data_IF_805810306061
#
_entry.id   IF_805810306061
#
_cell.length_a   1.000
_cell.length_b   1.000
_cell.length_c   1.000
_cell.angle_alpha   90.00
_cell.angle_beta   90.00
_cell.angle_gamma   90.00
#
_symmetry.space_group_name_H-M   'P 1'
#
loop_
_entity.id
_entity.type
_entity.pdbx_description
1 polymer ?
#
# COMPACT_ATOMS: atom_id res chain seq x y z
N UNK A 1 -28.13 12.21 12.73
CA UNK A 1 -26.52 12.74 13.57
C UNK A 1 -25.94 13.42 12.24
N UNK A 2 -25.26 14.42 12.90
CA UNK A 2 -24.40 14.90 11.73
C UNK A 2 -23.52 14.07 11.65
N UNK A 3 -23.50 14.58 9.53
CA UNK A 3 -22.17 13.55 9.14
C UNK A 3 -20.65 14.68 8.71
N UNK A 4 -20.69 15.58 9.85
CA UNK A 4 -19.43 16.25 9.96
C UNK A 4 -18.75 15.60 10.91
N UNK A 5 -17.27 15.66 10.03
CA UNK A 5 -15.77 14.64 10.65
C UNK A 5 -15.54 15.84 11.46
N UNK A 6 -14.57 15.77 12.61
CA UNK A 6 -14.32 16.70 13.67
C UNK A 6 -12.84 16.62 13.32
N UNK A 7 -11.78 15.67 12.63
CA UNK A 7 -10.85 14.90 12.37
C UNK A 7 -10.64 14.79 11.00
N UNK A 8 -9.36 14.68 10.17
CA UNK A 8 -9.28 14.59 9.12
C UNK A 8 -9.03 12.98 9.13
N UNK A 9 -8.77 12.57 10.43
CA UNK A 9 -8.48 11.07 10.57
C UNK A 9 -9.50 10.31 10.40
N UNK A 10 -10.73 10.92 10.81
CA UNK A 10 -12.07 10.17 11.03
C UNK A 10 -12.79 9.84 9.46
N UNK A 11 -12.10 10.34 8.51
CA UNK A 11 -12.30 10.08 6.96
C UNK A 11 -11.23 9.03 6.27
N UNK A 12 -10.35 8.66 7.26
CA UNK A 12 -9.38 7.62 7.01
C UNK A 12 -10.37 5.92 6.82
N UNK A 13 -10.25 5.40 5.42
CA UNK A 13 -10.92 4.35 5.29
C UNK A 13 -12.33 4.19 5.30
N UNK A 14 -13.46 3.40 4.92
CA UNK A 14 -14.61 3.19 4.30
C UNK A 14 -14.19 4.22 2.72
N UNK A 15 -13.33 2.81 2.18
CA UNK A 15 -13.48 3.43 0.56
C UNK A 15 -13.78 2.53 -0.28
N UNK A 16 -14.18 3.38 -1.33
CA UNK A 16 -15.34 2.51 -2.20
C UNK A 16 -14.71 1.29 -2.80
N UNK A 17 -15.34 0.10 -3.17
CA UNK A 17 -15.49 -0.48 -4.25
C UNK A 17 -15.88 -0.06 -5.43
N UNK A 18 -15.02 -0.58 -7.07
CA UNK A 18 -16.04 -0.12 -8.13
C UNK A 18 -15.31 -1.46 -9.24
N UNK A 19 -16.51 -1.54 -9.95
CA UNK A 19 -16.18 -2.96 -11.28
C UNK A 19 -15.58 -2.06 -12.06
N UNK A 20 -14.76 -2.71 -12.63
CA UNK A 20 -13.44 -2.56 -14.00
C UNK A 20 -14.21 -2.98 -15.14
N UNK A 21 -15.38 -2.31 -15.37
CA UNK A 21 -16.51 -2.48 -16.05
C UNK A 21 -15.77 -2.78 -17.60
N UNK A 22 -15.30 -1.42 -18.47
CA UNK A 22 -14.22 -1.54 -19.50
C UNK A 22 -13.11 -1.85 -19.59
N UNK A 23 -12.21 -1.79 -18.49
CA UNK A 23 -11.09 -3.12 -18.63
C UNK A 23 -11.16 -4.02 -18.75
N UNK A 24 -12.08 -4.95 -18.15
CA UNK A 24 -12.80 -6.36 -17.74
C UNK A 24 -13.24 -6.79 -19.50
N UNK A 25 -13.88 -5.69 -20.01
CA UNK A 25 -14.68 -6.29 -21.89
C UNK A 25 -13.35 -6.26 -21.98
N UNK A 26 -12.37 -5.10 -21.85
CA UNK A 26 -11.12 -4.97 -23.36
C UNK A 26 -10.20 -6.63 -22.65
N UNK A 27 -10.28 -7.28 -21.90
CA UNK A 27 -9.58 -8.54 -21.50
C UNK A 27 -10.50 -9.84 -21.65
N UNK A 28 -11.66 -9.46 -22.28
CA UNK A 28 -12.49 -10.11 -22.55
C UNK A 28 -12.99 -11.27 -21.15
N UNK A 29 -13.07 -10.67 -20.02
CA UNK A 29 -13.44 -11.62 -18.96
C UNK A 29 -15.31 -11.58 -18.75
N UNK A 30 -15.20 -12.91 -18.04
CA UNK A 30 -16.83 -12.88 -17.94
C UNK A 30 -17.28 -11.94 -16.96
N UNK A 31 -17.03 -11.98 -15.92
CA UNK A 31 -17.49 -10.98 -14.66
C UNK A 31 -16.31 -10.12 -14.36
N UNK A 32 -16.72 -8.58 -13.90
CA UNK A 32 -15.73 -7.76 -13.84
C UNK A 32 -15.09 -7.55 -12.89
N UNK A 33 -13.63 -7.03 -12.77
CA UNK A 33 -12.45 -6.84 -11.45
C UNK A 33 -13.16 -6.24 -10.56
N UNK A 34 -13.31 -6.15 -9.36
CA UNK A 34 -13.79 -5.28 -8.22
C UNK A 34 -12.45 -4.59 -7.99
N UNK A 35 -12.56 -3.34 -7.67
CA UNK A 35 -11.25 -2.98 -7.44
C UNK A 35 -11.60 -1.79 -6.13
N UNK A 36 -11.16 -1.82 -5.09
CA UNK A 36 -10.81 -1.39 -3.93
C UNK A 36 -10.11 -0.19 -3.78
N UNK A 37 -10.47 1.03 -3.99
CA UNK A 37 -9.76 2.23 -4.24
C UNK A 37 -9.23 2.74 -2.95
N UNK A 38 -7.76 2.28 -3.02
CA UNK A 38 -7.42 3.22 -1.18
C UNK A 38 -6.85 4.87 -1.29
N UNK A 39 -6.91 5.25 -2.76
CA UNK A 39 -6.42 6.56 -2.92
C UNK A 39 -7.52 7.34 -2.63
N UNK A 40 -8.94 6.87 -1.97
CA UNK A 40 -10.15 7.92 -1.40
C UNK A 40 -9.63 8.20 -0.06
N UNK A 41 -8.83 7.64 0.49
CA UNK A 41 -8.08 8.02 2.06
C UNK A 41 -7.48 9.56 1.43
N UNK A 42 -7.77 9.96 2.97
CA UNK A 42 -7.66 11.70 2.39
C UNK A 42 -6.10 11.77 2.21
N UNK A 43 -4.79 11.25 2.67
CA UNK A 43 -3.45 11.43 2.45
C UNK A 43 -3.44 10.40 0.44
N UNK A 44 -4.26 10.04 0.55
CA UNK A 44 -4.08 9.35 -1.49
C UNK A 44 -3.62 7.90 -1.23
N UNK A 45 -3.73 7.04 0.01
CA UNK A 45 -3.26 5.75 0.36
C UNK A 45 -3.47 5.19 1.05
N UNK A 46 -3.43 3.71 0.79
CA UNK A 46 -3.68 2.75 1.52
C UNK A 46 -2.88 2.92 3.20
N UNK A 47 -1.65 3.63 3.23
CA UNK A 47 -1.00 3.82 3.93
C UNK A 47 -1.20 4.61 5.03
N UNK A 48 -2.59 5.66 4.84
CA UNK A 48 -2.83 6.61 5.57
C UNK A 48 -3.66 5.45 6.95
N UNK A 49 -4.32 4.20 6.87
CA UNK A 49 -4.69 3.47 7.54
C UNK A 49 -3.41 2.93 8.67
N UNK A 50 -2.41 2.55 8.00
CA UNK A 50 -1.46 2.02 8.61
C UNK A 50 -0.75 2.79 9.61
N UNK A 51 -0.57 4.23 9.00
CA UNK A 51 0.31 5.29 9.80
C UNK A 51 -1.09 5.68 10.84
N UNK A 52 -2.13 5.59 10.76
CA UNK A 52 -2.87 5.85 12.24
C UNK A 52 -3.01 5.02 13.16
N UNK A 53 -3.11 3.59 12.76
CA UNK A 53 -3.14 2.36 13.24
C UNK A 53 -1.59 2.28 14.29
N UNK A 54 -0.55 2.86 13.58
CA UNK A 54 0.94 2.55 14.00
C UNK A 54 0.97 3.39 15.54
N UNK A 55 0.47 4.62 15.01
CA UNK A 55 0.28 6.12 16.00
C UNK A 55 -0.60 5.57 17.08
N UNK A 56 -1.90 4.76 16.93
CA UNK A 56 -2.50 4.68 18.02
C UNK A 56 -2.45 3.43 18.69
N UNK A 57 -2.02 2.50 17.86
CA UNK A 57 -1.07 1.66 19.02
C UNK A 57 0.01 1.76 19.79
N UNK A 58 0.94 2.97 19.61
CA UNK A 58 1.98 3.29 20.31
C UNK A 58 1.70 4.50 21.20
N UNK A 59 0.40 5.03 21.29
CA UNK A 59 -0.50 5.92 22.12
C UNK A 59 -0.99 4.79 23.33
N UNK A 60 -1.62 3.48 22.62
CA UNK A 60 -2.73 2.82 23.72
C UNK A 60 -1.26 2.41 24.57
N UNK A 61 -0.08 2.11 24.20
CA UNK A 61 0.96 1.09 24.59
C UNK A 61 1.89 2.03 25.46
N UNK A 62 1.38 3.57 25.74
CA UNK A 62 1.95 4.46 25.71
C UNK A 62 3.15 4.25 25.65
N UNK A 63 3.71 4.11 24.47
CA UNK A 63 4.93 4.79 23.96
C UNK A 63 5.22 5.57 23.63
N UNK A 64 4.07 6.56 23.17
CA UNK A 64 4.12 7.77 22.17
C UNK A 64 3.14 9.02 23.37
N UNK A 65 3.81 9.44 23.70
CA UNK A 65 3.50 10.88 24.62
C UNK A 65 2.77 12.12 23.82
N UNK A 66 2.22 12.81 24.23
CA UNK A 66 1.68 14.37 23.09
C UNK A 66 2.84 15.01 23.33
N UNK A 67 2.77 14.98 21.82
CA UNK A 67 4.01 16.22 21.79
C UNK A 67 5.41 15.37 21.29
N UNK A 68 5.71 14.27 21.38
CA UNK A 68 7.04 13.33 20.88
C UNK A 68 7.15 13.64 19.72
N UNK A 69 8.62 13.08 19.65
CA UNK A 69 8.80 12.96 18.13
C UNK A 69 8.72 11.37 17.43
N UNK A 70 8.01 11.43 16.32
CA UNK A 70 8.09 10.16 15.72
C UNK A 70 8.93 10.00 14.67
N UNK A 71 10.01 9.02 14.47
CA UNK A 71 10.88 8.88 13.24
C UNK A 71 10.38 7.39 12.61
N UNK A 72 10.64 8.04 11.27
CA UNK A 72 10.22 6.21 10.12
C UNK A 72 11.32 6.42 9.17
N UNK A 73 12.30 5.07 8.88
CA UNK A 73 12.86 5.51 7.64
C UNK A 73 11.68 4.78 6.18
N UNK A 74 11.54 6.16 5.96
CA UNK A 74 10.45 5.78 4.21
C UNK A 74 10.50 7.34 3.51
N UNK A 75 10.29 6.82 2.31
CA UNK A 75 10.47 7.75 1.21
C UNK A 75 9.19 7.45 0.58
N UNK A 76 8.06 6.24 0.88
CA UNK A 76 6.89 6.31 -0.12
C UNK A 76 5.35 6.64 0.95
N UNK A 77 4.25 6.02 0.60
CA UNK A 77 2.89 6.60 1.18
C UNK A 77 2.81 6.64 2.68
N UNK A 78 3.79 5.23 3.09
CA UNK A 78 3.76 5.63 4.57
C UNK A 78 4.41 6.59 5.10
N UNK A 79 5.13 7.46 4.56
CA UNK A 79 5.76 8.48 5.35
C UNK A 79 4.61 9.58 5.22
N UNK A 80 3.94 9.73 3.85
CA UNK A 80 2.73 10.75 3.65
C UNK A 80 1.64 10.37 4.47
N UNK A 81 1.45 9.34 4.86
CA UNK A 81 0.31 8.81 6.35
C UNK A 81 0.86 9.46 7.20
N UNK A 82 2.31 9.35 7.84
CA UNK A 82 2.73 9.78 9.24
C UNK A 82 2.57 11.02 8.95
N UNK A 83 2.92 11.91 7.95
CA UNK A 83 2.81 13.24 8.15
C UNK A 83 1.28 13.66 8.08
N UNK A 84 0.42 12.99 7.48
CA UNK A 84 -1.18 13.76 7.91
C UNK A 84 -1.10 13.11 9.32
N UNK A 85 -1.11 12.20 9.22
CA UNK A 85 -1.65 12.13 11.13
C UNK A 85 -1.09 12.25 11.75
N UNK A 86 0.18 12.66 11.97
CA UNK A 86 1.36 13.72 12.74
C UNK A 86 0.66 15.34 12.91
N UNK A 87 0.33 16.04 12.03
CA UNK A 87 -0.42 16.98 11.53
C UNK A 87 -1.34 17.77 12.59
N UNK A 88 -2.66 16.02 12.58
CA UNK A 88 -3.86 16.32 13.25
C UNK A 88 -3.44 15.98 14.44
N UNK A 89 -2.44 14.86 14.61
CA UNK A 89 -2.69 14.49 16.23
C UNK A 89 -1.30 15.30 17.19
N UNK A 90 -0.66 16.31 16.43
CA UNK A 90 0.23 17.67 17.12
C UNK A 90 1.55 16.98 17.28
N UNK A 91 2.50 15.53 16.75
CA UNK A 91 3.35 15.00 17.04
C UNK A 91 4.33 15.58 15.89
N UNK A 92 5.42 15.77 16.05
CA UNK A 92 6.44 15.82 15.23
C UNK A 92 7.09 14.66 14.15
N UNK A 93 7.09 14.54 13.33
CA UNK A 93 7.72 13.67 12.22
C UNK A 93 8.87 13.89 11.95
N UNK A 94 10.14 13.10 11.55
CA UNK A 94 10.85 12.97 11.28
C UNK A 94 11.20 12.27 10.31
N UNK A 95 11.06 12.02 8.77
CA UNK A 95 11.92 11.19 7.95
C UNK A 95 13.05 11.13 7.38
N UNK A 96 13.23 9.58 7.31
CA UNK A 96 15.15 9.71 7.05
C UNK A 96 14.41 9.40 5.43
N UNK A 97 15.37 9.54 4.53
CA UNK A 97 15.07 8.96 3.03
C UNK A 97 16.50 9.15 2.47
N UNK A 98 16.77 8.40 1.23
CA UNK A 98 17.89 8.68 0.12
C UNK A 98 18.06 9.64 -0.16
N UNK A 99 18.86 10.74 -0.68
CA UNK A 99 18.53 11.81 -1.78
C UNK A 99 18.63 11.74 -2.52
N UNK A 100 18.27 10.49 -3.05
CA UNK A 100 18.18 9.94 -5.15
C UNK A 100 16.43 10.19 -4.78
N UNK A 101 15.76 10.51 -3.71
CA UNK A 101 13.95 10.00 -3.74
C UNK A 101 13.91 11.96 -4.48
N UNK A 102 12.49 11.81 -4.95
CA UNK A 102 12.02 13.28 -5.36
C UNK A 102 11.42 13.96 -5.08
N UNK A 103 11.99 15.40 -5.40
CA UNK A 103 11.67 16.44 -4.79
C UNK A 103 10.32 16.39 -4.42
N UNK A 104 9.11 16.44 -5.38
CA UNK A 104 7.40 15.76 -4.89
C UNK A 104 7.70 15.61 -4.24
N UNK A 105 8.09 13.97 -3.98
CA UNK A 105 7.86 13.44 -2.16
C UNK A 105 8.31 13.99 -0.95
N UNK A 106 9.62 14.66 -1.13
CA UNK A 106 9.99 15.97 -0.02
C UNK A 106 9.29 17.03 0.31
N UNK A 107 8.76 17.34 -0.79
CA UNK A 107 8.11 18.72 -0.47
C UNK A 107 6.54 18.25 0.09
N UNK A 108 5.69 17.27 -0.32
CA UNK A 108 4.55 16.81 0.08
C UNK A 108 4.71 16.41 1.64
N UNK A 109 5.89 15.69 2.25
CA UNK A 109 5.73 15.88 3.31
C UNK A 109 6.12 17.01 4.20
N UNK A 110 6.96 17.39 3.47
CA UNK A 110 7.54 18.91 4.43
C UNK A 110 6.11 19.78 4.47
N UNK A 111 4.93 19.96 3.11
CA UNK A 111 3.76 20.66 3.57
C UNK A 111 3.12 20.41 4.61
N UNK A 112 3.19 19.10 5.11
CA UNK A 112 2.45 18.54 6.26
C UNK A 112 3.32 18.63 7.48
N UNK A 113 4.41 19.40 7.52
CA UNK A 113 5.29 19.83 8.31
C UNK A 113 6.57 18.91 9.12
N UNK A 114 6.19 17.89 8.20
CA UNK A 114 7.45 16.86 8.85
C UNK A 114 9.06 17.28 8.18
N UNK A 115 10.09 16.82 9.07
CA UNK A 115 11.27 17.33 8.75
C UNK A 115 12.20 16.57 7.58
N UNK A 116 13.02 16.24 7.08
CA UNK A 116 13.02 15.78 6.01
C UNK A 116 14.71 15.53 6.41
N UNK A 117 14.89 14.36 6.74
CA UNK A 117 16.73 14.15 6.62
C UNK A 117 16.84 12.92 5.66
N UNK A 118 17.82 13.64 4.51
CA UNK A 118 18.57 12.89 3.46
C UNK A 118 19.58 12.20 4.10
N UNK A 119 19.68 11.22 3.34
CA UNK A 119 20.79 10.19 3.86
C UNK A 119 21.45 9.84 2.30
N UNK A 120 22.86 9.70 2.41
CA UNK A 120 23.64 9.19 0.72
C UNK A 120 22.52 7.99 0.11
N UNK A 121 22.97 8.59 -0.98
CA UNK A 121 22.35 7.59 -1.51
C UNK A 121 22.79 6.30 -2.44
N UNK A 122 23.95 6.21 -1.98
CA UNK A 122 24.71 5.22 -2.36
C UNK A 122 24.18 4.06 -0.93
N UNK A 123 24.35 4.63 0.37
CA UNK A 123 23.65 3.37 1.06
C UNK A 123 22.33 3.54 0.79
N UNK A 124 21.26 3.68 0.31
CA UNK A 124 20.10 3.34 -0.40
C UNK A 124 19.18 3.42 1.37
N UNK A 125 17.96 2.60 1.41
CA UNK A 125 16.92 2.23 2.39
C UNK A 125 18.38 2.07 3.67
N UNK A 126 19.17 0.99 3.63
CA UNK A 126 20.18 0.58 4.68
C UNK A 126 20.60 2.20 5.75
N UNK A 127 21.27 2.65 4.44
CA UNK A 127 21.55 4.00 4.75
C UNK A 127 20.36 5.25 6.04
N UNK A 128 19.06 5.32 5.61
CA UNK A 128 17.82 5.79 5.85
C UNK A 128 17.82 5.07 7.57
N UNK A 129 17.81 4.01 7.41
CA UNK A 129 17.48 2.94 8.44
C UNK A 129 18.26 3.70 9.44
N UNK A 130 19.62 3.44 9.40
CA UNK A 130 20.68 3.66 10.30
C UNK A 130 20.27 4.94 10.98
N UNK A 131 20.27 6.22 10.34
CA UNK A 131 19.98 7.30 10.43
C UNK A 131 19.02 7.92 11.31
N UNK A 132 17.44 7.16 11.03
CA UNK A 132 16.94 6.73 11.99
C UNK A 132 17.12 6.39 13.49
N UNK A 133 17.42 5.63 13.34
CA UNK A 133 18.21 4.93 14.23
C UNK A 133 18.97 5.38 15.43
N UNK A 134 20.20 6.49 14.56
CA UNK A 134 21.05 7.52 15.49
C UNK A 134 19.98 8.53 16.25
N UNK A 135 18.96 8.77 15.46
CA UNK A 135 17.73 10.12 15.44
C UNK A 135 17.71 9.79 16.59
N UNK A 136 16.99 8.46 16.57
CA UNK A 136 15.79 7.78 17.78
C UNK A 136 17.19 7.75 19.51
N UNK A 137 18.12 7.28 19.16
CA UNK A 137 18.88 7.47 20.22
C UNK A 137 19.42 8.60 20.51
N UNK A 138 19.25 9.66 20.07
CA UNK A 138 19.88 11.09 19.90
C UNK A 138 18.33 11.59 20.69
N UNK A 139 16.82 11.93 20.33
CA UNK A 139 16.49 12.38 20.61
C UNK A 139 15.66 11.50 21.88
N UNK A 140 15.56 12.02 23.32
CA UNK A 140 15.09 11.41 24.24
C UNK A 140 12.98 11.10 23.76
N UNK A 141 12.36 10.27 24.56
CA UNK A 141 11.43 10.08 23.98
C UNK A 141 11.02 9.89 22.29
N UNK A 142 11.80 9.69 21.62
CA UNK A 142 11.42 9.60 20.34
C UNK A 142 11.31 8.19 19.89
N UNK A 143 10.16 7.89 19.07
CA UNK A 143 9.94 6.00 18.23
C UNK A 143 10.07 6.11 16.77
N UNK A 144 10.61 4.86 16.56
CA UNK A 144 10.52 4.48 15.24
C UNK A 144 9.43 3.54 15.66
N UNK A 145 8.11 3.40 14.53
CA UNK A 145 6.95 2.59 14.08
C UNK A 145 7.55 0.93 13.82
N UNK A 146 7.85 1.00 13.04
CA UNK A 146 8.19 0.18 11.88
C UNK A 146 7.61 -0.85 11.22
N UNK A 147 7.14 0.13 10.49
CA UNK A 147 5.99 -0.51 9.52
C UNK A 147 6.09 -2.33 9.06
N UNK A 148 7.30 -2.48 8.96
CA UNK A 148 7.51 -3.78 8.40
C UNK A 148 7.21 -5.27 9.52
N UNK A 149 7.23 -4.89 10.75
CA UNK A 149 7.17 -5.33 12.25
C UNK A 149 5.80 -5.36 13.17
N UNK A 150 5.27 -3.89 12.61
CA UNK A 150 4.14 -3.46 14.02
C UNK A 150 3.22 -4.21 13.34
N UNK A 151 2.49 -4.68 14.48
CA UNK A 151 1.46 -6.01 14.15
C UNK A 151 0.06 -4.96 14.10
N UNK A 152 0.15 -3.75 14.25
CA UNK A 152 -1.04 -2.88 14.10
C UNK A 152 -1.29 -2.65 13.04
N UNK A 153 -0.14 -2.65 11.72
CA UNK A 153 -0.67 -2.82 10.46
C UNK A 153 -1.42 -3.85 9.88
N UNK A 154 -1.18 -5.13 9.88
CA UNK A 154 -2.33 -6.11 9.62
C UNK A 154 -2.98 -6.19 10.46
N UNK A 155 -3.28 -5.89 11.30
CA UNK A 155 -4.50 -5.85 12.53
C UNK A 155 -5.49 -4.21 11.93
N UNK A 156 -5.38 -3.38 11.93
CA UNK A 156 -5.90 -2.80 10.75
C UNK A 156 -6.51 -3.14 9.64
N UNK A 157 -5.74 -3.74 8.87
CA UNK A 157 -6.37 -4.24 7.70
C UNK A 157 -7.39 -5.15 7.90
N UNK A 158 -7.49 -5.97 8.96
CA UNK A 158 -8.10 -7.15 9.40
C UNK A 158 -9.27 -6.39 10.31
N UNK A 159 -9.38 -5.58 10.97
CA UNK A 159 -10.59 -4.96 11.47
C UNK A 159 -11.33 -3.42 10.62
N UNK A 160 -11.10 -2.81 9.07
CA UNK A 160 -11.40 -2.37 8.60
C UNK A 160 -11.01 -2.82 7.19
N UNK A 161 -10.56 -3.20 6.30
CA UNK A 161 -10.28 -3.35 5.00
C UNK A 161 -11.32 -4.22 4.64
N UNK A 162 -10.67 -5.05 5.65
CA UNK A 162 -11.08 -6.79 5.36
C UNK A 162 -12.51 -6.91 5.81
N UNK A 163 -13.23 -6.02 6.39
CA UNK A 163 -14.54 -5.96 7.24
C UNK A 163 -15.53 -5.11 5.77
N UNK A 164 -14.56 -4.15 5.46
CA UNK A 164 -15.47 -3.12 4.57
C UNK A 164 -15.51 -4.37 3.36
N UNK A 165 -14.50 -4.57 2.48
CA UNK A 165 -14.41 -5.60 1.53
C UNK A 165 -15.97 -6.53 1.52
N UNK A 166 -16.50 -7.53 2.42
CA UNK A 166 -17.12 -8.71 2.60
C UNK A 166 -18.02 -7.61 3.36
N UNK A 167 -18.17 -6.38 3.66
CA UNK A 167 -19.69 -5.67 4.28
C UNK A 167 -20.16 -5.42 2.72
N UNK A 168 -19.40 -4.55 1.79
CA UNK A 168 -19.29 -4.01 0.73
C UNK A 168 -19.73 -4.80 -0.76
N UNK A 169 -19.45 -6.30 -0.45
CA UNK A 169 -20.02 -7.28 -1.37
C UNK A 169 -20.70 -8.25 -1.35
N UNK A 170 -21.50 -7.74 0.03
CA UNK A 170 -22.54 -9.00 0.97
C UNK A 170 -21.80 -10.21 0.83
N UNK A 171 -20.40 -10.24 1.08
CA UNK A 171 -20.05 -11.49 1.71
C UNK A 171 -19.86 -12.26 0.09
N UNK A 172 -19.79 -12.15 -0.74
CA UNK A 172 -19.75 -12.82 -2.41
C UNK A 172 -18.08 -12.52 -3.08
N UNK A 173 -17.37 -13.02 -2.15
CA UNK A 173 -15.79 -12.83 -2.58
C UNK A 173 -15.30 -14.57 -2.62
N UNK A 174 -14.49 -14.37 -4.16
CA UNK A 174 -14.25 -15.93 -4.17
C UNK A 174 -13.07 -15.64 -4.39
N UNK A 175 -11.85 -14.57 -4.90
CA UNK A 175 -10.54 -14.45 -5.00
C UNK A 175 -10.30 -12.91 -4.44
N UNK A 176 -9.32 -12.90 -3.24
CA UNK A 176 -8.68 -11.88 -2.82
C UNK A 176 -7.29 -11.22 -3.47
N UNK A 177 -7.04 -10.50 -4.08
CA UNK A 177 -5.35 -10.15 -5.09
C UNK A 177 -5.29 -8.64 -4.33
N UNK A 178 -3.77 -8.81 -3.62
CA UNK A 178 -3.07 -7.58 -3.16
C UNK A 178 -1.91 -7.89 -3.54
N UNK A 179 -0.88 -6.67 -3.95
CA UNK A 179 0.38 -6.68 -3.76
C UNK A 179 1.31 -6.63 -2.31
N UNK A 180 1.67 -7.01 -2.45
CA UNK A 180 3.01 -7.29 -0.74
C UNK A 180 4.12 -6.51 -0.56
N UNK A 181 4.16 -5.59 -0.14
CA UNK A 181 5.04 -4.27 0.32
C UNK A 181 5.22 -4.86 1.74
N UNK A 182 4.56 -4.06 2.58
CA UNK A 182 4.93 -4.50 4.02
C UNK A 182 4.27 -5.98 4.57
N UNK A 183 3.03 -6.52 3.69
CA UNK A 183 2.44 -7.71 3.99
C UNK A 183 1.21 -7.75 4.82
N UNK A 184 0.71 -6.37 5.50
CA UNK A 184 -0.25 -6.50 6.30
C UNK A 184 -1.24 -6.12 5.53
N UNK A 185 -1.72 -5.63 4.19
CA UNK A 185 -3.40 -6.04 3.74
C UNK A 185 -3.07 -7.34 3.58
N UNK A 186 -2.25 -8.28 2.80
CA UNK A 186 -2.80 -9.27 2.45
C UNK A 186 -3.13 -10.32 3.68
N UNK A 187 -2.19 -10.20 4.77
CA UNK A 187 -2.30 -10.78 5.95
C UNK A 187 -3.50 -10.43 6.55
N UNK A 188 -4.36 -8.70 6.65
CA UNK A 188 -5.03 -8.76 7.53
C UNK A 188 -6.37 -9.45 7.03
N UNK A 189 -6.37 -8.45 5.81
CA UNK A 189 -7.56 -8.84 4.50
C UNK A 189 -7.66 -10.51 4.42
N UNK A 190 -6.33 -10.81 4.63
CA UNK A 190 -7.10 -12.77 4.18
C UNK A 190 -7.34 -13.52 5.47
N UNK A 191 -6.81 -12.95 6.39
CA UNK A 191 -7.28 -13.39 7.74
C UNK A 191 -9.07 -13.20 7.71
N UNK A 192 -9.37 -11.79 7.71
CA UNK A 192 -10.66 -11.51 8.07
C UNK A 192 -11.31 -12.27 6.92
N UNK A 193 -11.19 -12.37 5.41
CA UNK A 193 -11.46 -13.15 4.90
C UNK A 193 -12.16 -14.35 5.05
N UNK A 194 -10.89 -15.22 5.44
CA UNK A 194 -10.61 -16.49 5.23
C UNK A 194 -12.03 -17.16 6.69
N UNK A 195 -11.64 -16.09 7.53
CA UNK A 195 -12.64 -16.90 8.78
C UNK A 195 -13.93 -16.41 8.51
N UNK A 196 -14.51 -15.43 7.68
CA UNK A 196 -16.05 -15.48 7.24
C UNK A 196 -16.23 -16.54 6.43
N UNK A 197 -15.24 -17.05 5.26
CA UNK A 197 -15.32 -18.29 3.92
C UNK A 197 -14.20 -18.65 4.05
N UNK A 198 -13.93 -19.73 4.76
CA UNK A 198 -12.57 -20.22 4.69
C UNK A 198 -12.37 -20.52 2.84
N UNK A 199 -12.88 -20.51 1.71
CA UNK A 199 -12.86 -20.77 0.59
C UNK A 199 -12.41 -19.69 -0.35
N UNK A 200 -12.54 -18.71 0.37
CA UNK A 200 -12.05 -17.53 -0.15
C UNK A 200 -10.34 -17.93 -0.88
N UNK A 201 -9.88 -17.73 -1.94
CA UNK A 201 -9.03 -18.13 -2.00
C UNK A 201 -7.94 -16.77 -1.58
N UNK A 202 -6.77 -16.29 -1.39
CA UNK A 202 -5.88 -15.15 -1.13
C UNK A 202 -4.73 -15.78 -2.30
N UNK A 203 -4.36 -13.97 -2.75
CA UNK A 203 -3.56 -14.59 -3.97
C UNK A 203 -2.72 -12.98 -3.73
N UNK A 204 -1.46 -13.29 -3.09
CA UNK A 204 0.00 -12.29 -3.03
C UNK A 204 0.18 -11.88 -4.47
N UNK A 205 0.84 -10.73 -4.49
CA UNK A 205 1.29 -10.33 -6.11
C UNK A 205 2.69 -9.81 -5.49
N UNK A 206 3.80 -10.40 -5.96
CA UNK A 206 5.22 -9.75 -6.32
C UNK A 206 5.83 -9.49 -7.33
N UNK A 207 6.79 -8.96 -7.83
CA UNK A 207 7.86 -8.38 -8.99
C UNK A 207 8.26 -9.68 -9.30
N UNK A 208 8.53 -9.93 -10.34
CA UNK A 208 9.13 -11.82 -10.87
C UNK A 208 10.69 -11.49 -11.08
N UNK A 209 11.06 -10.21 -11.37
CA UNK A 209 12.96 -9.82 -11.00
C UNK A 209 13.15 -9.54 -9.70
N UNK A 210 12.35 -9.78 -8.21
CA UNK A 210 12.32 -10.09 -6.87
C UNK A 210 11.54 -10.88 -6.02
N UNK A 211 11.53 -12.22 -6.57
CA UNK A 211 10.58 -13.33 -5.90
C UNK A 211 10.87 -13.43 -4.78
N UNK A 212 11.17 -13.23 -3.61
CA UNK A 212 11.04 -13.50 -2.71
C UNK A 212 10.55 -14.03 -1.71
N UNK A 213 9.01 -13.96 -1.86
CA UNK A 213 8.04 -14.84 -1.51
C UNK A 213 7.82 -16.24 -2.24
N UNK A 214 8.12 -16.28 -3.20
CA UNK A 214 7.97 -17.69 -3.87
C UNK A 214 9.35 -18.44 -3.48
N UNK A 215 10.20 -17.64 -2.68
CA UNK A 215 11.62 -18.24 -2.09
C UNK A 215 12.75 -17.75 -3.03
N UNK A 216 12.70 -17.26 -4.31
CA UNK A 216 13.25 -16.57 -4.78
C UNK A 216 14.52 -15.62 -4.30
N UNK A 217 15.33 -14.81 -5.25
CA UNK A 217 16.19 -13.94 -4.60
C UNK A 217 16.17 -12.45 -4.79
N UNK A 218 15.92 -11.53 -3.79
CA UNK A 218 15.54 -10.51 -4.23
C UNK A 218 16.25 -9.77 -5.28
N UNK A 219 15.65 -8.66 -6.04
CA UNK A 219 16.18 -8.01 -7.67
C UNK A 219 15.85 -6.92 -7.56
N UNK A 220 16.33 -5.98 -8.74
CA UNK A 220 15.75 -4.57 -8.99
C UNK A 220 14.49 -4.51 -9.44
N UNK A 221 13.27 -3.97 -9.55
CA UNK A 221 12.34 -3.79 -10.27
C UNK A 221 11.80 -2.31 -10.30
N UNK A 222 10.70 -2.19 -11.40
CA UNK A 222 10.18 -0.68 -10.79
C UNK A 222 8.90 -0.81 -10.16
N UNK A 223 8.43 -1.69 -9.80
CA UNK A 223 6.77 -1.77 -9.13
C UNK A 223 7.01 -0.95 -7.80
N UNK A 224 7.13 0.17 -7.55
CA UNK A 224 7.20 0.75 -6.44
C UNK A 224 5.92 0.69 -5.53
N UNK A 225 6.14 0.24 -4.18
CA UNK A 225 5.81 -0.03 -2.48
C UNK A 225 5.12 -1.31 -2.65
N UNK A 226 5.62 -2.38 -3.42
CA UNK A 226 5.35 -4.00 -3.51
C UNK A 226 6.92 -4.43 -3.53
N UNK A 227 7.22 -5.18 -3.16
CA UNK A 227 8.94 -6.63 -3.28
C UNK A 227 9.62 -5.24 -2.56
N UNK A 228 9.45 -5.59 -1.47
CA UNK A 228 10.39 -4.44 -0.19
C UNK A 228 11.99 -5.77 -0.18
N UNK A 229 12.23 -6.74 -0.97
CA UNK A 229 13.74 -7.41 -1.32
C UNK A 229 13.91 -8.63 0.20
N UNK A 230 12.59 -8.49 1.32
CA UNK A 230 12.91 -9.66 2.45
C UNK A 230 11.30 -10.00 2.58
N UNK A 231 11.22 -10.86 3.71
CA UNK A 231 9.93 -10.91 3.95
C UNK A 231 9.69 -10.52 5.11
N UNK A 232 8.69 -9.21 5.15
CA UNK A 232 8.23 -8.64 6.52
C UNK A 232 7.55 -9.39 7.52
N UNK A 233 7.99 -9.06 8.62
CA UNK A 233 7.30 -9.75 9.93
C UNK A 233 5.63 -9.67 9.75
N UNK A 234 5.22 -8.81 9.66
CA UNK A 234 3.98 -8.45 9.25
C UNK A 234 3.08 -9.24 8.06
N UNK A 235 3.98 -9.82 7.18
CA UNK A 235 2.94 -10.69 5.91
C UNK A 235 3.13 -12.01 7.01
N UNK A 236 1.84 -12.78 6.81
CA UNK A 236 1.36 -13.81 7.09
C UNK A 236 1.33 -15.06 6.35
N UNK A 237 1.72 -15.76 5.85
CA UNK A 237 1.97 -16.95 4.18
C UNK A 237 0.97 -18.17 4.92
N UNK A 238 0.42 -17.73 6.20
CA UNK A 238 -0.76 -18.70 6.68
C UNK A 238 -2.40 -18.76 5.76
N UNK A 239 -2.68 -17.16 5.79
CA UNK A 239 -3.45 -17.17 5.09
C UNK A 239 -3.07 -16.29 3.73
N UNK A 240 -2.48 -16.88 2.77
CA UNK A 240 -1.76 -16.79 1.48
C UNK A 240 -2.32 -18.46 0.82
N UNK A 241 -2.90 -18.37 -0.06
CA UNK A 241 -2.76 -19.64 -0.89
C UNK A 241 -2.22 -20.01 -2.27
N UNK A 242 -1.93 -18.50 -2.74
CA UNK A 242 -1.30 -18.74 -3.85
C UNK A 242 -0.07 -17.16 -4.10
N UNK A 243 0.65 -17.33 -4.86
CA UNK A 243 1.88 -16.26 -4.79
C UNK A 243 1.66 -16.09 -6.52
N UNK A 244 1.44 -14.82 -6.81
CA UNK A 244 1.35 -14.50 -8.58
C UNK A 244 2.76 -13.63 -8.82
N UNK A 245 3.53 -13.79 -9.76
CA UNK A 245 4.43 -12.84 -10.00
C UNK A 245 3.85 -12.17 -11.39
N UNK A 246 4.65 -10.82 -11.32
CA UNK A 246 3.87 -9.83 -12.33
C UNK A 246 5.51 -8.97 -12.59
N UNK A 247 5.69 -8.89 -14.19
CA UNK A 247 6.74 -7.90 -14.71
C UNK A 247 6.70 -6.90 -14.37
N UNK A 248 7.72 -5.67 -14.71
CA UNK A 248 7.76 -4.35 -14.64
C UNK A 248 6.73 -3.74 -15.61
N UNK A 249 6.83 -4.68 -17.02
CA UNK A 249 5.83 -3.77 -18.31
C UNK A 249 4.42 -4.29 -17.68
N UNK A 250 4.21 -5.04 -17.42
CA UNK A 250 2.91 -5.61 -17.20
C UNK A 250 2.45 -4.97 -16.36
N UNK A 251 2.99 -4.69 -14.98
CA UNK A 251 2.24 -3.58 -13.97
C UNK A 251 2.10 -1.96 -14.76
N UNK A 252 2.97 -1.52 -15.75
CA UNK A 252 3.26 -0.57 -16.30
C UNK A 252 1.56 -0.52 -17.30
N UNK A 253 2.03 -1.53 -18.00
CA UNK A 253 1.01 -0.86 -19.16
C UNK A 253 -0.82 -1.23 -18.54
N UNK A 254 -0.74 -1.90 -17.61
CA UNK A 254 -2.12 -2.35 -17.07
C UNK A 254 -2.49 -0.67 -16.26
N UNK A 255 -1.52 -0.31 -15.56
CA UNK A 255 -1.93 0.96 -14.86
C UNK A 255 -2.36 2.17 -16.09
N UNK A 256 -1.63 1.93 -16.84
CA UNK A 256 -1.76 2.87 -18.16
C UNK A 256 -2.94 2.79 -18.86
N UNK A 257 -3.67 1.13 -19.17
CA UNK A 257 -4.74 0.79 -19.66
C UNK A 257 -6.27 1.15 -18.63
N UNK A 258 -5.93 0.94 -17.55
CA UNK A 258 -7.01 1.81 -16.64
C UNK A 258 -7.24 3.25 -16.12
N UNK A 259 -6.13 3.67 -17.04
CA UNK A 259 -6.82 5.21 -16.38
C UNK A 259 -7.06 5.39 -18.14
N UNK A 260 -7.05 5.03 -19.21
CA UNK A 260 -7.51 5.04 -20.38
C UNK A 260 -9.13 4.40 -20.77
N UNK A 261 -9.45 3.09 -19.71
CA UNK A 261 -10.48 2.39 -19.83
C UNK A 261 -11.37 2.74 -18.77
N UNK A 262 -11.27 3.23 -17.71
CA UNK A 262 -12.09 2.88 -16.39
C UNK A 262 -11.67 4.66 -16.10
N UNK A 263 -11.07 5.52 -16.39
CA UNK A 263 -10.65 6.92 -15.59
C UNK A 263 -9.84 6.65 -14.37
N UNK A 264 -9.39 5.27 -14.50
CA UNK A 264 -8.77 5.32 -13.04
C UNK A 264 -6.76 5.84 -12.85
N UNK A 265 -6.40 6.55 -12.60
CA UNK A 265 -5.25 7.36 -12.62
C UNK A 265 -4.71 6.77 -11.62
N UNK A 266 -3.55 5.49 -11.75
CA UNK A 266 -3.59 4.59 -10.19
C UNK A 266 -1.96 4.56 -10.51
N UNK A 267 -1.48 4.37 -9.53
CA UNK A 267 0.54 3.41 -8.97
C UNK A 267 0.57 2.47 -9.61
N UNK A 268 1.98 1.82 -10.01
CA UNK A 268 2.59 1.41 -10.65
C UNK A 268 2.36 -0.72 -9.71
N UNK A 269 1.57 -0.31 -8.81
CA UNK A 269 1.06 -1.68 -7.73
C UNK A 269 0.01 -1.83 -7.86
N UNK A 270 -1.10 -0.75 -8.53
CA UNK A 270 -1.99 -0.75 -8.60
C UNK A 270 -2.34 -1.93 -10.04
N UNK A 271 -1.77 -0.99 -11.18
CA UNK A 271 -1.48 -2.32 -12.01
C UNK A 271 -0.56 -3.63 -12.27
N UNK A 272 0.11 -3.78 -11.21
CA UNK A 272 0.36 -4.97 -11.38
C UNK A 272 -1.32 -6.06 -10.61
N UNK A 273 -1.29 -5.38 -9.42
CA UNK A 273 -2.77 -6.26 -8.76
C UNK A 273 -3.50 -6.64 -9.56
N UNK A 274 -4.02 -5.53 -10.51
CA UNK A 274 -5.44 -5.85 -12.03
C UNK A 274 -4.67 -6.87 -12.66
N UNK A 275 -3.08 -6.57 -13.08
CA UNK A 275 -3.06 -7.46 -13.83
C UNK A 275 -3.33 -9.08 -13.66
N UNK A 276 -2.67 -9.10 -12.50
CA UNK A 276 -2.82 -10.70 -11.88
C UNK A 276 -3.95 -11.07 -11.55
N UNK A 277 -4.50 -10.37 -11.25
CA UNK A 277 -6.08 -10.49 -10.79
C UNK A 277 -7.12 -10.63 -12.50
N UNK A 278 -6.87 -9.88 -13.61
CA UNK A 278 -7.03 -10.59 -14.99
C UNK A 278 -6.66 -12.23 -15.49
N UNK A 279 -5.46 -12.07 -15.08
CA UNK A 279 -4.76 -13.68 -15.11
C UNK A 279 -5.29 -14.52 -14.32
N UNK A 280 -5.68 -14.28 -13.37
CA UNK A 280 -6.77 -15.34 -12.38
C UNK A 280 -8.18 -15.71 -13.46
N UNK A 281 -8.65 -14.25 -13.41
CA UNK A 281 -10.55 -14.22 -14.01
C UNK A 281 -10.40 -15.41 -15.49
N UNK A 282 -9.06 -15.64 -16.00
CA UNK A 282 -8.92 -16.09 -17.69
C UNK A 282 -8.67 -17.59 -17.06
N UNK A 283 -8.53 -17.95 -15.83
CA UNK A 283 -8.15 -19.39 -15.54
C UNK A 283 -9.80 -20.12 -15.71
N UNK A 284 -9.54 -21.40 -16.32
CA UNK A 284 -11.24 -22.41 -16.84
C UNK A 284 -11.86 -22.36 -15.21
N UNK A 285 -11.25 -22.99 -14.28
CA UNK A 285 -11.32 -23.06 -12.82
C UNK A 285 -11.81 -21.70 -11.71
N UNK A 286 -11.61 -20.68 -12.52
CA UNK A 286 -12.00 -19.43 -11.53
C UNK A 286 -13.12 -19.00 -12.72
N UNK A 287 -13.64 -19.11 -13.93
CA UNK A 287 -14.63 -19.12 -14.55
C UNK A 287 -15.84 -18.74 -13.68
N UNK A 288 -17.01 -17.15 -13.84
CA UNK A 288 -17.86 -16.86 -12.91
C UNK A 288 -17.52 -16.41 -11.41
N UNK A 289 -15.81 -16.22 -11.14
CA UNK A 289 -15.34 -16.32 -9.95
C UNK A 289 -15.73 -14.32 -9.71
N UNK A 290 -16.22 -14.45 -8.51
CA UNK A 290 -15.55 -12.84 -7.82
C UNK A 290 -14.35 -12.43 -7.52
N UNK A 291 -13.91 -12.02 -8.34
CA UNK A 291 -12.28 -10.87 -8.01
C UNK A 291 -11.66 -9.83 -7.25
N UNK A 292 -12.01 -9.47 -6.26
CA UNK A 292 -11.62 -8.21 -5.49
C UNK A 292 -10.22 -8.28 -5.39
N UNK A 293 -9.64 -6.76 -5.92
CA UNK A 293 -7.94 -6.20 -5.54
C UNK A 293 -8.25 -4.83 -4.84
N UNK A 294 -6.83 -4.69 -4.82
CA UNK A 294 -6.77 -3.76 -3.84
C UNK A 294 -6.18 -2.71 -4.42
N UNK A 295 -6.13 -1.74 -4.77
CA UNK A 295 -5.66 -0.15 -5.58
C UNK A 295 -4.90 0.73 -4.70
N UNK A 296 -3.14 0.81 -4.34
CA UNK A 296 -2.94 1.13 -2.93
C UNK A 296 -2.74 2.66 -2.96
N UNK A 297 -2.64 3.14 -4.12
CA UNK A 297 -2.76 4.99 -4.10
C UNK A 297 -3.11 5.35 -5.62
N UNK A 298 -2.39 6.56 -5.64
CA UNK A 298 -3.14 7.74 -6.89
C UNK A 298 -1.85 7.33 -7.79
N UNK A 299 -1.94 7.63 -9.22
CA UNK A 299 -1.51 7.88 -10.05
C UNK A 299 -0.53 8.93 -10.15
N UNK A 300 -1.00 9.93 -9.60
CA UNK A 300 -0.62 12.02 -9.45
C UNK A 300 0.94 11.40 -9.06
N UNK A 301 1.23 10.13 -8.14
CA UNK A 301 2.64 10.49 -7.15
C UNK A 301 3.45 9.99 -8.65
N UNK A 302 2.98 9.51 -9.79
CA UNK A 302 4.10 8.79 -10.66
C UNK A 302 4.25 9.57 -12.13
N UNK A 303 3.31 10.94 -12.10
CA UNK A 303 3.94 11.79 -13.49
C UNK A 303 5.13 11.80 -13.96
N UNK A 304 5.86 11.69 -13.31
CA UNK A 304 7.19 11.82 -13.54
C UNK A 304 8.34 10.87 -13.36
N UNK A 305 7.46 9.09 -13.49
CA UNK A 305 8.08 8.32 -13.63
C UNK A 305 7.96 7.37 -14.73
N UNK A 306 8.47 6.09 -14.89
CA UNK A 306 8.29 5.10 -16.47
C UNK A 306 6.93 5.07 -17.02
N UNK A 307 6.00 4.98 -15.71
CA UNK A 307 4.59 4.67 -15.69
C UNK A 307 3.66 5.86 -16.46
N UNK A 308 4.32 6.88 -16.83
CA UNK A 308 3.45 7.75 -17.62
C UNK A 308 4.63 8.73 -18.31
N UNK A 309 5.37 7.93 -18.57
CA UNK A 309 6.36 8.74 -19.92
C UNK A 309 6.09 8.56 -20.99
N UNK A 310 5.37 9.73 -21.62
CA UNK A 310 5.17 9.80 -23.31
C UNK A 310 6.41 9.81 -24.15
N UNK A 311 6.00 9.00 -25.39
CA UNK A 311 7.44 10.00 -25.94
C UNK A 311 7.35 11.52 -26.34
N UNK A 312 5.70 12.77 -26.33
CA UNK A 312 6.27 13.79 -26.83
C UNK A 312 6.82 14.43 -25.53
N UNK A 313 6.47 13.51 -24.80
CA UNK A 313 7.23 14.29 -22.73
C UNK A 313 7.98 13.12 -22.01
N UNK A 314 9.10 13.24 -22.92
CA UNK A 314 9.88 12.24 -22.22
C UNK A 314 10.61 12.77 -20.95
N UNK A 315 10.82 11.87 -20.10
CA UNK A 315 11.52 12.37 -18.59
C UNK A 315 12.86 12.89 -18.45
#
# INVERSE_FOLDING_TARGET
>A
MTKIAKKLTELIGNTPLLELNKFSSLKGLEQPIIAKIESFNPGGSVKDRVALAMIEDAEDKGLLKPGATIIEPTSGNTGVGLALVAAVKGYKLILTMPETMSIERRNLVKAYGATVKLTSGKEGMKGAIKAAEELRDSIPGSIILQQFENQANPQKHYATTGKEIWCDTDGAVDIFVAGVGTGGTISGVGKYLKEQNPNVKVVAVEPTTSPVLSGGQSGSHKIQGIGAGFIPSTYNSKYVDEIFQVDNDQAILTGRQLAQSDGLLVGISSGAAVFAASELAKRPENKGKRIVTLLPDTGERYLSTVLYAFEEYPL
#
